data_IF_697891338491
#
_entry.id   IF_697891338491
#
_cell.length_a   1.000
_cell.length_b   1.000
_cell.length_c   1.000
_cell.angle_alpha   90.00
_cell.angle_beta   90.00
_cell.angle_gamma   90.00
#
_symmetry.space_group_name_H-M   'P 1'
#
loop_
_entity.id
_entity.type
_entity.pdbx_description
1 polymer ?
#
# COMPACT_ATOMS: atom_id res chain seq x y z
N UNK A 1 -20.52 2.54 26.84
CA UNK A 1 -21.04 3.21 25.25
C UNK A 1 -19.69 2.18 24.58
N UNK A 2 -20.01 1.06 24.03
CA UNK A 2 -19.13 0.27 23.44
C UNK A 2 -18.51 1.06 22.03
N UNK A 3 -17.65 1.16 22.24
CA UNK A 3 -16.46 2.31 21.05
C UNK A 3 -16.38 1.40 19.96
N UNK A 4 -17.19 1.63 18.93
CA UNK A 4 -17.37 0.42 17.50
C UNK A 4 -16.10 1.05 17.21
N UNK A 5 -14.90 -0.18 17.02
CA UNK A 5 -13.91 0.01 16.66
C UNK A 5 -14.00 -0.25 15.01
N UNK A 6 -13.59 -0.21 14.07
CA UNK A 6 -13.65 -0.46 12.62
C UNK A 6 -12.54 -1.44 12.61
N UNK A 7 -12.81 -2.54 12.13
CA UNK A 7 -11.98 -4.28 11.99
C UNK A 7 -11.71 -4.17 10.43
N UNK A 8 -10.46 -4.01 9.68
CA UNK A 8 -10.28 -3.80 8.36
C UNK A 8 -9.35 -5.04 8.05
N UNK A 9 -9.43 -6.17 7.36
CA UNK A 9 -8.69 -6.97 6.77
C UNK A 9 -7.70 -6.12 5.80
N UNK A 10 -6.64 -6.47 5.68
CA UNK A 10 -5.68 -6.60 4.28
C UNK A 10 -5.03 -8.07 4.08
N UNK A 11 -4.86 -8.59 2.83
CA UNK A 11 -4.06 -9.91 2.29
C UNK A 11 -2.59 -9.75 2.87
N UNK A 12 -1.99 -8.29 3.04
CA UNK A 12 -0.43 -8.43 3.32
C UNK A 12 -0.14 -6.63 3.43
N UNK A 13 0.78 -6.82 4.73
CA UNK A 13 1.39 -5.62 5.00
C UNK A 13 2.17 -4.56 3.86
N UNK A 14 2.70 -5.81 2.67
CA UNK A 14 3.65 -5.31 1.66
C UNK A 14 3.14 -6.07 0.53
N UNK A 15 2.64 -5.23 -0.61
CA UNK A 15 2.03 -5.67 -1.95
C UNK A 15 2.89 -5.42 -3.35
N UNK A 16 2.79 -6.60 -4.31
CA UNK A 16 3.20 -5.91 -5.44
C UNK A 16 2.52 -4.60 -6.01
N UNK A 17 3.14 -3.88 -7.49
CA UNK A 17 2.40 -2.94 -7.90
C UNK A 17 1.26 -3.78 -9.16
N UNK A 18 1.75 -5.05 -9.16
CA UNK A 18 -0.12 -5.38 -10.00
C UNK A 18 -0.95 -5.86 -8.70
N UNK A 19 -0.65 -6.13 -7.45
CA UNK A 19 -1.94 -6.97 -6.76
C UNK A 19 -1.95 -5.37 -5.79
N UNK A 20 -1.31 -4.80 -5.82
CA UNK A 20 -1.98 -3.18 -5.50
C UNK A 20 -2.89 -2.25 -6.74
N UNK A 21 -2.84 -2.33 -7.77
CA UNK A 21 -4.05 -2.60 -8.92
C UNK A 21 -4.98 -2.85 -8.73
N UNK A 22 -4.85 -4.29 -8.53
CA UNK A 22 -6.16 -5.61 -8.32
C UNK A 22 -6.80 -4.77 -6.74
N UNK A 23 -5.93 -4.78 -5.85
CA UNK A 23 -6.84 -4.48 -4.66
C UNK A 23 -7.36 -3.34 -4.51
N UNK A 24 -6.79 -2.17 -5.59
CA UNK A 24 -7.91 -0.89 -5.39
C UNK A 24 -8.11 -0.58 -6.49
N UNK A 25 -8.50 -1.79 -7.51
CA UNK A 25 -9.46 -1.32 -8.96
C UNK A 25 -8.98 -0.25 -9.84
N UNK A 26 -8.03 -0.38 -10.06
CA UNK A 26 -7.06 0.32 -11.09
C UNK A 26 -6.11 -0.37 -11.72
N UNK A 27 -6.07 0.56 -13.23
CA UNK A 27 -5.05 0.24 -13.88
C UNK A 27 -3.30 -0.04 -13.52
N UNK A 28 -2.74 -1.17 -13.91
CA UNK A 28 -1.47 -0.60 -13.57
C UNK A 28 -0.95 0.32 -13.45
N UNK A 29 -1.10 1.11 -14.81
CA UNK A 29 -0.17 2.53 -15.26
C UNK A 29 -0.84 3.19 -14.37
N UNK A 30 -1.90 3.60 -13.75
CA UNK A 30 -2.40 4.51 -12.47
C UNK A 30 -1.57 4.14 -11.12
N UNK A 31 -1.50 2.83 -10.72
CA UNK A 31 -0.63 2.50 -9.82
C UNK A 31 0.74 2.83 -10.09
N UNK A 32 1.49 2.83 -11.33
CA UNK A 32 2.81 3.36 -11.34
C UNK A 32 2.89 4.61 -11.38
N UNK A 33 1.81 5.37 -11.73
CA UNK A 33 2.06 6.87 -11.62
C UNK A 33 1.51 7.26 -10.51
N UNK A 34 1.33 6.76 -9.00
CA UNK A 34 0.96 6.76 -7.72
C UNK A 34 2.04 6.69 -6.82
N UNK A 35 3.21 5.77 -7.42
CA UNK A 35 4.21 4.90 -7.13
C UNK A 35 5.71 5.80 -7.73
N UNK A 36 5.69 5.85 -8.73
CA UNK A 36 6.98 6.32 -8.87
C UNK A 36 7.10 6.92 -10.02
N UNK A 37 5.62 7.31 -10.42
CA UNK A 37 5.62 8.54 -11.36
C UNK A 37 6.04 9.83 -11.04
N UNK A 38 5.54 11.03 -11.46
CA UNK A 38 5.57 12.45 -10.76
C UNK A 38 4.99 12.98 -10.00
N UNK A 39 4.15 12.12 -9.20
CA UNK A 39 3.45 12.87 -8.24
C UNK A 39 3.31 11.69 -6.91
N UNK A 40 4.27 11.12 -6.74
CA UNK A 40 4.42 9.91 -5.71
C UNK A 40 3.42 10.03 -4.45
N UNK A 41 1.97 9.47 -4.64
CA UNK A 41 1.30 9.11 -3.28
C UNK A 41 1.34 8.28 -2.34
N UNK A 42 2.21 7.22 -3.08
CA UNK A 42 1.64 5.66 -2.11
C UNK A 42 2.91 5.32 -1.61
N UNK A 43 3.47 5.03 -0.41
CA UNK A 43 4.40 4.78 0.66
C UNK A 43 4.84 3.24 -0.03
N UNK A 44 6.20 3.50 -0.15
CA UNK A 44 6.84 2.36 -0.94
C UNK A 44 8.31 2.10 -0.69
N UNK A 45 8.91 0.95 -0.67
CA UNK A 45 10.37 0.45 -0.61
C UNK A 45 11.14 1.73 -0.81
N UNK A 46 12.11 2.43 -0.56
CA UNK A 46 13.79 3.14 -0.61
C UNK A 46 14.21 2.01 -2.22
N UNK A 47 13.69 2.67 -3.47
CA UNK A 47 14.01 1.92 -4.42
C UNK A 47 16.04 2.81 -4.83
N UNK A 48 16.63 1.84 -4.86
CA UNK A 48 18.12 2.57 -4.93
C UNK A 48 18.47 2.29 -6.38
N UNK A 49 19.01 3.26 -6.94
CA UNK A 49 19.79 3.24 -8.44
C UNK A 49 20.91 2.79 -8.34
N UNK A 50 20.99 1.68 -9.00
CA UNK A 50 22.68 1.27 -9.21
C UNK A 50 23.72 1.93 -10.24
N UNK A 51 24.94 2.09 -9.66
CA UNK A 51 25.63 2.51 -10.14
C UNK A 51 25.70 2.31 -11.82
N UNK A 52 25.57 3.90 -12.61
CA UNK A 52 25.57 3.47 -14.10
C UNK A 52 24.13 3.05 -14.22
N UNK A 53 23.38 2.84 -14.11
CA UNK A 53 21.90 3.05 -14.41
C UNK A 53 20.98 4.24 -14.33
N UNK A 54 20.12 4.68 -14.75
CA UNK A 54 19.29 5.73 -15.50
C UNK A 54 18.12 5.52 -14.61
N UNK A 55 17.79 4.44 -14.31
CA UNK A 55 16.61 4.28 -13.65
C UNK A 55 16.32 2.96 -11.95
N UNK A 56 16.01 3.26 -10.84
CA UNK A 56 15.82 1.75 -10.18
C UNK A 56 15.28 0.50 -10.99
N UNK A 57 16.03 -0.48 -10.63
CA UNK A 57 15.47 -1.93 -11.13
C UNK A 57 14.69 -2.17 -9.98
N UNK A 58 14.21 -3.83 -10.32
CA UNK A 58 13.75 -4.73 -9.36
C UNK A 58 12.29 -4.12 -9.28
N UNK A 59 11.49 -4.66 -8.97
CA UNK A 59 10.04 -4.81 -8.56
C UNK A 59 9.66 -3.72 -7.34
N UNK A 60 8.60 -2.56 -7.53
CA UNK A 60 8.18 -1.85 -6.75
C UNK A 60 7.46 -2.90 -5.18
N UNK A 61 7.88 -2.55 -4.31
CA UNK A 61 7.33 -3.05 -3.06
C UNK A 61 6.67 -1.65 -2.53
N UNK A 62 5.22 -1.98 -2.32
CA UNK A 62 4.34 -1.12 -1.71
C UNK A 62 3.69 -1.21 -0.59
N UNK A 63 4.44 -0.12 0.62
CA UNK A 63 3.59 -0.36 1.87
C UNK A 63 2.05 0.02 2.09
N UNK A 64 1.29 -1.54 1.79
CA UNK A 64 0.06 -1.70 1.32
C UNK A 64 -0.75 -1.40 2.45
N UNK A 65 -0.39 -1.72 4.18
CA UNK A 65 -0.84 -1.45 5.45
C UNK A 65 -0.79 0.10 5.84
N UNK A 66 0.14 0.59 5.78
CA UNK A 66 0.69 1.95 5.98
C UNK A 66 -0.10 3.09 4.86
N UNK A 67 -0.55 2.84 3.69
CA UNK A 67 -1.69 2.98 2.73
C UNK A 67 -2.74 3.08 3.76
N UNK A 68 -3.46 1.84 3.56
CA UNK A 68 -4.87 2.03 3.83
C UNK A 68 -4.74 2.95 5.34
N UNK A 69 -4.12 1.96 6.42
CA UNK A 69 -4.07 2.74 7.90
C UNK A 69 -4.28 4.47 7.44
N UNK A 70 -3.43 5.63 6.35
CA UNK A 70 -3.32 6.78 5.97
C UNK A 70 -4.86 7.22 5.36
N UNK A 71 -5.33 5.92 4.80
CA UNK A 71 -6.54 6.34 4.23
C UNK A 71 -7.81 6.56 5.16
N UNK A 72 -7.47 5.83 6.16
CA UNK A 72 -8.62 5.20 7.16
C UNK A 72 -8.68 6.16 7.87
N UNK A 73 -7.58 6.92 8.40
CA UNK A 73 -6.88 8.29 9.13
C UNK A 73 -7.93 9.39 8.66
N UNK A 74 -7.69 9.62 7.48
CA UNK A 74 -8.39 10.53 6.56
C UNK A 74 -10.30 10.42 6.01
N UNK A 75 -10.17 9.25 6.10
CA UNK A 75 -11.65 8.95 5.81
C UNK A 75 -12.77 8.99 7.43
N UNK A 76 -11.75 8.71 8.85
CA UNK A 76 -12.41 8.36 9.40
C UNK A 76 -12.34 9.99 10.81
N UNK A 77 -11.40 10.23 10.12
CA UNK A 77 -10.91 11.23 11.16
C UNK A 77 -10.30 11.01 12.61
N UNK A 78 -10.25 9.68 12.73
CA UNK A 78 -9.52 9.37 13.93
C UNK A 78 -8.92 8.21 13.62
N UNK A 79 -8.37 8.01 14.70
CA UNK A 79 -7.18 6.40 15.13
C UNK A 79 -7.53 4.88 15.50
N UNK A 80 -9.21 5.22 16.12
CA UNK A 80 -9.83 4.21 16.43
C UNK A 80 -10.31 3.00 15.33
N UNK A 81 -9.24 2.31 14.81
CA UNK A 81 -9.38 1.16 14.14
C UNK A 81 -8.48 -0.02 13.82
N UNK A 82 -8.57 -1.12 13.69
CA UNK A 82 -7.55 -2.30 13.57
C UNK A 82 -7.47 -2.57 12.47
N UNK A 83 -6.04 -2.74 11.83
CA UNK A 83 -5.77 -3.97 10.64
C UNK A 83 -5.39 -5.03 10.64
N UNK A 84 -5.98 -5.71 10.59
CA UNK A 84 -5.54 -7.29 10.88
C UNK A 84 -5.25 -7.62 9.07
N UNK A 85 -4.09 -8.38 9.67
CA UNK A 85 -3.11 -9.11 8.11
C UNK A 85 -3.70 -10.25 8.09
N UNK A 86 -4.54 -11.16 7.01
CA UNK A 86 -4.88 -12.16 6.76
C UNK A 86 -3.71 -12.66 6.03
N UNK A 87 -3.28 -13.47 6.77
CA UNK A 87 -2.04 -14.00 6.02
C UNK A 87 -2.65 -15.28 4.92
N UNK A 88 -2.40 -15.33 3.64
CA UNK A 88 -2.99 -16.76 2.92
C UNK A 88 -2.44 -17.75 3.03
N UNK A 89 -1.53 -17.66 3.82
CA UNK A 89 -0.38 -18.51 3.82
C UNK A 89 -0.05 -18.92 5.07
N UNK A 90 -1.50 -19.04 6.11
CA UNK A 90 -1.82 -19.62 7.25
C UNK A 90 -1.95 -21.02 7.22
N UNK A 91 -1.78 -22.06 7.07
CA UNK A 91 -2.40 -23.57 7.56
C UNK A 91 -2.30 -23.57 8.91
#
# INVERSE_FOLDING_TARGET
MASEIAIIKIPSPVVTLQQFAELEGVSERTAYRWTTGDTPRVPIEKRIIRKGCKKAGGPIRIYYARWKEEQLRKALGHARFQLIIENPYSL
#
